data_IF_178938873309
#
_entry.id   IF_178938873309
#
_cell.length_a   1.000
_cell.length_b   1.000
_cell.length_c   1.000
_cell.angle_alpha   90.00
_cell.angle_beta   90.00
_cell.angle_gamma   90.00
#
_symmetry.space_group_name_H-M   'P 1'
#
loop_
_entity.id
_entity.type
_entity.pdbx_description
1 polymer ?
#
# COMPACT_ATOMS: atom_id res chain seq x y z
N UNK A 1 0.97 10.02 -6.38
CA UNK A 1 0.53 10.31 -7.85
C UNK A 1 0.43 11.51 -8.22
N UNK A 2 -0.52 12.26 -7.41
CA UNK A 2 -0.89 13.68 -7.90
C UNK A 2 0.85 14.62 -8.29
N UNK A 3 1.79 14.54 -7.34
CA UNK A 3 3.05 15.60 -8.12
C UNK A 3 3.62 14.48 -8.71
N UNK A 4 4.07 13.45 -9.58
CA UNK A 4 4.20 12.74 -10.59
C UNK A 4 3.50 13.59 -11.78
N UNK A 5 2.35 13.24 -11.70
CA UNK A 5 1.14 14.00 -12.71
C UNK A 5 1.70 15.15 -13.49
N UNK A 6 1.43 15.80 -12.29
CA UNK A 6 1.84 17.20 -12.43
C UNK A 6 3.19 17.45 -12.88
N UNK A 7 4.25 16.55 -12.16
CA UNK A 7 5.46 17.09 -12.99
C UNK A 7 6.07 16.70 -14.60
N UNK A 8 4.88 15.57 -14.84
CA UNK A 8 5.49 15.08 -16.12
C UNK A 8 4.17 15.89 -17.35
N UNK A 9 3.11 16.47 -16.59
CA UNK A 9 2.60 17.97 -17.22
C UNK A 9 3.59 19.19 -17.62
N UNK A 10 4.24 19.44 -16.57
CA UNK A 10 4.87 20.51 -17.23
C UNK A 10 6.40 19.96 -17.76
N UNK A 11 6.68 18.79 -17.65
CA UNK A 11 7.97 18.58 -18.80
C UNK A 11 6.79 19.03 -20.11
N UNK A 12 5.63 18.08 -20.27
CA UNK A 12 5.19 18.32 -21.61
C UNK A 12 4.74 19.91 -22.24
N UNK A 13 4.76 20.82 -21.07
CA UNK A 13 4.23 22.28 -21.84
C UNK A 13 5.46 23.32 -21.83
N UNK A 14 6.65 22.33 -21.04
CA UNK A 14 8.03 22.93 -21.46
C UNK A 14 8.36 22.73 -23.36
N UNK A 15 8.42 21.48 -23.57
CA UNK A 15 8.56 20.64 -24.16
C UNK A 15 7.85 21.32 -25.70
N UNK A 16 6.75 21.46 -25.50
CA UNK A 16 5.95 22.39 -26.69
C UNK A 16 6.18 23.67 -26.67
N UNK A 17 6.45 24.32 -25.61
CA UNK A 17 6.90 25.07 -25.59
C UNK A 17 8.40 26.34 -26.53
N UNK A 18 9.40 25.09 -26.03
CA UNK A 18 10.23 25.21 -26.74
C UNK A 18 10.45 24.77 -28.12
N UNK A 19 9.32 24.24 -28.94
CA UNK A 19 9.61 23.76 -30.31
C UNK A 19 9.79 25.17 -31.36
N UNK A 20 9.34 26.35 -31.04
CA UNK A 20 9.07 27.92 -31.01
C UNK A 20 10.47 28.22 -31.16
N UNK A 21 11.58 27.83 -30.18
CA UNK A 21 12.57 29.09 -29.76
C UNK A 21 13.84 28.90 -30.88
N UNK A 22 13.33 28.20 -31.96
CA UNK A 22 14.17 27.88 -33.19
C UNK A 22 15.84 27.04 -32.49
N UNK A 23 16.88 27.34 -33.33
CA UNK A 23 17.86 26.58 -33.20
C UNK A 23 18.76 26.19 -31.66
N UNK A 24 18.74 27.23 -31.02
CA UNK A 24 18.90 27.49 -29.45
C UNK A 24 18.09 26.27 -28.58
N UNK A 25 16.91 25.74 -29.01
CA UNK A 25 15.81 24.92 -28.17
C UNK A 25 16.79 23.04 -28.88
N UNK A 26 16.93 23.17 -29.47
CA UNK A 26 16.94 21.77 -30.56
C UNK A 26 17.47 20.72 -29.68
N UNK A 27 18.52 21.32 -29.00
CA UNK A 27 19.42 19.68 -28.22
C UNK A 27 18.28 18.94 -26.74
N UNK A 28 17.60 20.68 -26.61
CA UNK A 28 16.36 20.37 -24.89
C UNK A 28 15.66 19.75 -25.88
N UNK A 29 15.04 19.93 -26.99
CA UNK A 29 13.92 19.38 -27.34
C UNK A 29 13.98 18.09 -27.88
N UNK A 30 14.92 17.45 -28.64
CA UNK A 30 15.31 16.42 -28.59
C UNK A 30 15.23 15.29 -27.40
N UNK A 31 15.77 16.09 -26.69
CA UNK A 31 16.46 15.19 -24.85
C UNK A 31 15.07 14.80 -24.32
N UNK A 32 14.18 16.43 -24.44
CA UNK A 32 12.83 16.41 -23.32
C UNK A 32 11.55 15.38 -24.42
N UNK A 33 12.07 14.98 -25.60
CA UNK A 33 10.86 14.26 -26.27
C UNK A 33 11.19 12.55 -25.77
N UNK A 34 12.77 12.18 -26.21
CA UNK A 34 13.04 11.01 -25.41
C UNK A 34 12.58 10.45 -24.16
N UNK A 35 12.67 11.60 -23.82
CA UNK A 35 12.45 11.47 -22.11
C UNK A 35 11.02 11.61 -21.72
N UNK A 36 9.98 12.17 -22.56
CA UNK A 36 8.33 12.01 -22.52
C UNK A 36 7.82 10.42 -23.31
N UNK A 37 8.47 9.68 -24.12
CA UNK A 37 8.49 8.75 -24.80
C UNK A 37 7.91 7.47 -23.74
N UNK A 38 8.83 7.63 -22.60
CA UNK A 38 9.51 6.57 -21.72
C UNK A 38 8.50 6.98 -20.53
N UNK A 39 8.52 8.29 -20.20
CA UNK A 39 7.79 8.75 -18.45
C UNK A 39 6.37 8.32 -18.95
N UNK A 40 6.30 8.90 -20.48
CA UNK A 40 4.18 8.78 -20.39
C UNK A 40 4.00 7.07 -20.07
N UNK A 41 4.56 6.24 -20.73
CA UNK A 41 3.95 5.10 -20.65
C UNK A 41 4.56 4.31 -18.78
N UNK A 42 5.28 4.89 -18.35
CA UNK A 42 5.47 4.67 -16.80
C UNK A 42 4.65 5.19 -16.03
N UNK A 43 4.38 6.66 -16.24
CA UNK A 43 3.44 7.17 -15.10
C UNK A 43 1.91 6.86 -15.48
N UNK A 44 1.26 6.23 -16.82
CA UNK A 44 0.52 5.51 -17.68
C UNK A 44 0.12 4.41 -16.83
N UNK A 45 1.20 3.13 -16.49
CA UNK A 45 1.49 2.20 -15.97
C UNK A 45 0.81 2.05 -14.55
N UNK A 46 1.71 3.13 -13.77
CA UNK A 46 1.62 3.25 -12.46
C UNK A 46 0.26 4.22 -12.08
N UNK A 47 -0.05 5.00 -12.56
CA UNK A 47 -1.76 5.11 -12.30
C UNK A 47 -2.64 4.33 -12.63
N UNK A 48 -2.50 3.16 -13.39
CA UNK A 48 -3.30 1.88 -13.36
C UNK A 48 -3.41 1.26 -11.76
N UNK A 49 -1.88 0.91 -11.48
CA UNK A 49 -1.56 0.38 -10.50
C UNK A 49 -2.55 0.96 -9.31
N UNK A 50 -2.04 2.24 -9.00
CA UNK A 50 -2.30 3.00 -7.64
C UNK A 50 -4.44 3.01 -7.26
N UNK A 51 -4.90 3.14 -9.15
CA UNK A 51 -6.35 2.89 -9.39
C UNK A 51 -6.55 1.66 -8.76
N UNK A 52 -5.93 0.50 -8.70
CA UNK A 52 -6.41 -1.02 -8.48
C UNK A 52 -6.15 -0.93 -7.19
N UNK A 53 -5.16 -0.09 -6.77
CA UNK A 53 -4.60 -0.34 -5.32
C UNK A 53 -5.74 0.24 -4.60
N UNK A 54 -5.69 1.29 -4.86
CA UNK A 54 -6.48 2.23 -4.05
C UNK A 54 -8.26 2.01 -3.71
N UNK A 55 -8.94 0.84 -4.64
CA UNK A 55 -10.13 0.22 -4.55
C UNK A 55 -10.00 -1.03 -3.79
N UNK A 56 -8.95 -1.69 -4.10
CA UNK A 56 -8.57 -2.85 -2.99
C UNK A 56 -8.47 -2.35 -1.31
N UNK A 57 -7.90 -1.43 -1.66
CA UNK A 57 -7.87 -0.26 0.01
C UNK A 57 -8.94 -0.35 0.50
N UNK A 58 -10.30 0.32 0.03
CA UNK A 58 -11.37 0.58 -0.01
C UNK A 58 -12.04 -0.27 0.32
N UNK A 59 -11.82 -1.20 -0.40
CA UNK A 59 -12.89 -2.43 -0.31
C UNK A 59 -12.57 -3.54 0.90
N UNK A 60 -11.46 -3.37 1.50
CA UNK A 60 -10.93 -3.66 2.77
C UNK A 60 -11.33 -2.97 3.88
N UNK A 61 -10.88 -1.38 3.90
CA UNK A 61 -11.70 -0.43 4.92
C UNK A 61 -13.13 -1.06 5.01
N UNK A 62 -14.32 -1.23 4.04
CA UNK A 62 -15.27 -1.83 4.07
C UNK A 62 -15.81 -2.80 4.13
N UNK A 63 -14.53 -3.46 4.42
CA UNK A 63 -15.04 -4.98 5.00
C UNK A 63 -15.21 -5.40 6.44
N UNK A 64 -14.01 -4.25 7.45
CA UNK A 64 -14.17 -4.06 8.59
C UNK A 64 -15.09 -2.95 8.97
N UNK A 65 -16.44 -2.54 7.80
CA UNK A 65 -17.13 -1.96 8.61
C UNK A 65 -16.85 -0.38 8.89
N UNK A 66 -15.71 0.02 8.14
CA UNK A 66 -15.22 1.46 8.65
C UNK A 66 -15.72 2.41 6.79
N UNK A 67 -15.74 3.77 6.91
CA UNK A 67 -16.17 4.52 5.94
C UNK A 67 -14.33 5.05 5.49
N UNK A 68 -14.35 4.09 3.94
CA UNK A 68 -12.87 4.82 3.13
C UNK A 68 -12.40 6.34 3.22
N UNK A 69 -13.53 7.30 3.28
CA UNK A 69 -13.34 8.91 3.32
C UNK A 69 -12.98 9.47 4.79
N UNK A 70 -12.88 8.07 5.29
CA UNK A 70 -12.89 9.04 7.05
C UNK A 70 -11.94 7.94 7.81
N UNK A 71 -11.44 6.61 7.24
CA UNK A 71 -10.80 5.99 7.57
C UNK A 71 -9.16 5.67 6.67
N UNK A 72 -7.85 6.02 7.43
CA UNK A 72 -6.61 6.04 6.43
C UNK A 72 -6.59 4.15 7.13
N UNK A 73 -5.88 4.02 5.56
CA UNK A 73 -5.30 2.39 5.32
C UNK A 73 -4.71 2.50 6.52
N UNK A 74 -3.64 2.68 7.47
CA UNK A 74 -2.63 2.72 8.26
C UNK A 74 -3.91 2.80 9.55
N UNK A 75 -4.62 2.68 9.79
CA UNK A 75 -5.65 2.20 10.88
C UNK A 75 -5.94 1.00 10.79
N UNK A 76 -6.56 0.39 9.61
CA UNK A 76 -6.87 -0.99 9.09
C UNK A 76 -5.52 -1.91 9.58
N UNK A 77 -4.60 -1.13 8.96
CA UNK A 77 -3.03 -2.24 9.01
C UNK A 77 -3.00 -2.76 10.62
N UNK A 78 -2.64 -1.22 11.35
CA UNK A 78 -3.21 -1.60 12.78
C UNK A 78 -3.77 -2.37 13.41
N UNK A 79 -4.83 -1.91 12.71
CA UNK A 79 -6.44 -3.06 13.20
C UNK A 79 -5.70 -4.41 13.43
N UNK A 80 -5.57 -4.66 12.34
CA UNK A 80 -4.91 -6.04 11.50
C UNK A 80 -3.56 -6.64 12.92
N UNK A 81 -2.42 -6.16 12.64
CA UNK A 81 -1.68 -6.24 13.46
C UNK A 81 -1.83 -6.52 14.93
N UNK A 82 -2.46 -5.47 15.56
CA UNK A 82 -2.66 -5.79 17.50
C UNK A 82 -4.05 -6.71 17.29
N UNK A 83 -4.59 -7.47 15.96
CA UNK A 83 -5.58 -8.04 16.37
C UNK A 83 -4.79 -9.85 16.44
N UNK A 84 -3.46 -10.10 15.42
CA UNK A 84 -2.90 -10.99 15.00
C UNK A 84 -1.97 -10.94 16.25
N UNK A 85 -1.30 -10.05 16.60
CA UNK A 85 -0.73 -10.54 18.22
C UNK A 85 -1.37 -10.52 19.22
N UNK A 86 -2.32 -10.29 19.64
CA UNK A 86 -3.42 -10.50 20.83
C UNK A 86 -3.67 -11.99 20.89
N UNK A 87 -4.23 -12.26 19.44
CA UNK A 87 -4.81 -13.82 18.80
C UNK A 87 -3.73 -15.27 18.68
N UNK A 88 -2.48 -14.30 18.58
CA UNK A 88 -1.25 -15.27 18.65
C UNK A 88 -0.93 -15.82 20.02
N UNK A 89 -0.72 -14.61 20.96
CA UNK A 89 -1.05 -14.45 22.11
C UNK A 89 -1.66 -15.67 23.14
N UNK A 90 -3.18 -14.90 23.12
CA UNK A 90 -4.15 -16.17 23.67
C UNK A 90 -3.85 -17.42 23.17
N UNK A 91 -3.46 -17.69 22.03
CA UNK A 91 -3.42 -19.04 21.24
C UNK A 91 -2.05 -19.56 22.40
N UNK A 92 -1.19 -18.84 22.21
CA UNK A 92 -0.35 -19.71 23.35
C UNK A 92 -0.34 -19.81 24.83
N UNK A 93 -1.19 -18.90 25.31
CA UNK A 93 -1.87 -19.34 26.79
C UNK A 93 -2.80 -20.08 26.79
N UNK A 94 -3.30 -20.20 25.76
CA UNK A 94 -4.51 -21.39 25.91
C UNK A 94 -3.82 -22.66 25.77
N UNK A 95 -2.55 -22.90 25.07
CA UNK A 95 -1.79 -23.97 24.60
C UNK A 95 -1.02 -24.62 26.36
N UNK A 96 -1.07 -23.40 27.04
CA UNK A 96 -0.29 -23.72 28.14
C UNK A 96 -0.97 -23.96 29.58
N UNK A 97 -2.09 -23.31 29.39
CA UNK A 97 -3.25 -23.66 30.56
C UNK A 97 -3.34 -25.32 30.36
N UNK A 98 -4.02 -25.73 28.45
CA UNK A 98 -4.26 -27.14 28.71
C UNK A 98 -3.65 -27.95 28.97
N UNK A 99 -1.94 -28.07 29.10
CA UNK A 99 -1.19 -28.79 29.52
C UNK A 99 -0.84 -28.68 31.04
N UNK A 100 -1.24 -27.29 31.82
CA UNK A 100 -1.29 -27.68 33.19
C UNK A 100 -2.48 -28.54 33.62
N UNK A 101 -3.88 -28.39 33.08
CA UNK A 101 -4.60 -28.85 33.14
C UNK A 101 -4.98 -30.66 33.33
N UNK A 102 -4.15 -30.84 32.35
CA UNK A 102 -3.80 -32.44 31.84
C UNK A 102 -2.75 -32.68 33.14
N UNK A 103 -1.68 -32.19 33.18
CA UNK A 103 -0.92 -32.55 34.21
C UNK A 103 -1.72 -32.54 35.78
N UNK A 104 -2.15 -31.50 36.23
CA UNK A 104 -3.41 -32.05 37.33
C UNK A 104 -4.07 -32.80 37.35
N UNK A 105 -4.90 -33.04 36.58
CA UNK A 105 -5.58 -34.36 35.93
C UNK A 105 -4.81 -35.51 36.60
N UNK A 106 -4.36 -35.90 35.79
CA UNK A 106 -2.83 -36.89 36.46
C UNK A 106 -2.33 -37.12 37.65
N UNK A 107 -1.83 -36.58 38.21
CA UNK A 107 -1.34 -36.14 39.94
C UNK A 107 -2.59 -36.61 40.55
N UNK A 108 -4.00 -36.11 40.28
CA UNK A 108 -5.11 -36.40 40.87
C UNK A 108 -5.32 -37.82 41.17
N UNK A 109 -4.88 -38.17 39.58
CA UNK A 109 -5.77 -39.94 39.15
C UNK A 109 -4.64 -40.99 40.15
N UNK A 110 -3.14 -40.35 39.89
CA UNK A 110 -1.97 -41.20 40.68
C UNK A 110 -2.38 -41.43 41.91
N UNK A 111 -3.01 -40.38 42.62
CA UNK A 111 -2.77 -40.20 44.19
C UNK A 111 -4.67 -40.62 44.59
N UNK A 112 -5.19 -41.43 44.30
CA UNK A 112 -6.46 -42.00 44.31
C UNK A 112 -6.64 -43.61 44.19
#
# INVERSE_FOLDING_TARGET
MQAIRKGLEKVKHEHSSSENDGSISETFCKNSKEFLCSAEAEVSSLASLYSVVGGNVDALIIYFGEDPTRCPLEQVVTTLLNFTGMFNKANEENHNQLELEMKKTEESATKK
#
